data_IF_406282643237
#
_entry.id   IF_406282643237
#
_cell.length_a   1.000
_cell.length_b   1.000
_cell.length_c   1.000
_cell.angle_alpha   90.00
_cell.angle_beta   90.00
_cell.angle_gamma   90.00
#
_symmetry.space_group_name_H-M   'P 1'
#
loop_
_entity.id
_entity.type
_entity.pdbx_description
1 polymer ?
#
# COMPACT_ATOMS: atom_id res chain seq x y z
N UNK A 1 8.30 -27.01 -24.47
CA UNK A 1 8.64 -25.50 -24.87
C UNK A 1 7.36 -25.26 -25.25
N UNK A 2 5.81 -24.49 -24.09
CA UNK A 2 4.87 -24.70 -24.88
C UNK A 2 4.22 -23.67 -23.67
N UNK A 3 4.06 -21.97 -24.39
CA UNK A 3 3.82 -21.24 -24.14
C UNK A 3 2.07 -21.11 -23.67
N UNK A 4 1.47 -21.01 -22.59
CA UNK A 4 0.42 -20.43 -22.42
C UNK A 4 0.35 -18.64 -22.06
N UNK A 5 -0.22 -18.45 -22.90
CA UNK A 5 -1.03 -17.07 -22.96
C UNK A 5 -2.26 -16.99 -22.16
N UNK A 6 -2.28 -16.25 -20.77
CA UNK A 6 -3.47 -16.44 -20.53
C UNK A 6 -4.29 -14.82 -20.34
N UNK A 7 -5.29 -15.45 -21.24
CA UNK A 7 -6.01 -13.84 -22.03
C UNK A 7 -7.37 -13.86 -20.42
N UNK A 8 -6.66 -12.17 -20.28
CA UNK A 8 -7.29 -11.35 -19.57
C UNK A 8 -8.44 -11.24 -20.26
N UNK A 9 -9.88 -11.53 -19.62
CA UNK A 9 -11.36 -11.20 -20.16
C UNK A 9 -11.40 -10.29 -19.19
N UNK A 10 -11.99 -9.06 -19.60
CA UNK A 10 -12.72 -7.87 -19.44
C UNK A 10 -13.97 -8.61 -19.70
N UNK A 11 -14.59 -8.00 -18.45
CA UNK A 11 -16.53 -8.27 -18.64
C UNK A 11 -16.65 -6.85 -18.20
N UNK A 12 -17.04 -6.41 -19.97
CA UNK A 12 -17.87 -5.04 -20.18
C UNK A 12 -19.00 -5.03 -19.72
N UNK A 13 -19.92 -4.60 -18.41
CA UNK A 13 -21.40 -4.70 -18.13
C UNK A 13 -21.92 -3.51 -18.81
N UNK A 14 -22.41 -3.36 -19.64
CA UNK A 14 -23.47 -3.11 -20.37
C UNK A 14 -24.89 -3.03 -19.70
N UNK A 15 -25.17 -1.83 -18.90
CA UNK A 15 -26.47 -1.58 -17.99
C UNK A 15 -27.45 -0.73 -19.41
N UNK A 16 -28.44 -1.94 -19.98
CA UNK A 16 -29.23 -1.39 -20.77
C UNK A 16 -30.68 -0.33 -19.59
N UNK A 17 -30.41 0.79 -20.25
CA UNK A 17 -31.65 1.45 -19.40
C UNK A 17 -32.87 1.64 -20.41
N UNK A 18 -33.99 0.89 -20.38
CA UNK A 18 -35.20 1.07 -20.85
C UNK A 18 -36.08 1.96 -20.29
N UNK A 19 -36.10 2.97 -21.03
CA UNK A 19 -37.09 4.13 -21.13
C UNK A 19 -38.92 3.64 -21.93
N UNK A 20 -39.67 3.42 -21.07
CA UNK A 20 -40.73 3.27 -20.69
C UNK A 20 -41.72 4.93 -21.07
N UNK A 21 -42.22 5.19 -22.23
CA UNK A 21 -42.85 6.34 -22.43
C UNK A 21 -44.26 6.12 -22.19
N UNK A 22 -45.26 6.49 -21.43
CA UNK A 22 -46.53 6.32 -21.50
C UNK A 22 -47.51 7.51 -21.92
N UNK A 23 -48.11 7.69 -22.73
CA UNK A 23 -48.84 8.99 -23.25
C UNK A 23 -50.06 8.75 -22.86
N UNK A 24 -50.63 9.59 -21.53
CA UNK A 24 -51.88 9.79 -21.04
C UNK A 24 -52.46 11.40 -21.24
N UNK A 25 -53.55 11.13 -22.05
CA UNK A 25 -54.35 12.72 -22.46
C UNK A 25 -55.70 12.85 -21.77
N UNK A 26 -55.92 14.48 -21.42
CA UNK A 26 -57.14 15.02 -21.01
C UNK A 26 -57.11 15.65 -19.82
N UNK A 27 -57.31 16.73 -19.81
CA UNK A 27 -58.28 17.29 -20.14
C UNK A 27 -58.92 17.90 -18.79
N UNK A 28 -59.41 19.04 -18.72
CA UNK A 28 -60.25 20.48 -17.95
C UNK A 28 -60.01 20.78 -16.79
N UNK A 29 -59.26 21.85 -17.12
CA UNK A 29 -59.21 23.52 -16.14
C UNK A 29 -61.43 23.42 -15.63
N UNK A 30 -61.47 23.76 -14.06
CA UNK A 30 -60.62 25.41 -13.44
C UNK A 30 -60.96 24.93 -12.51
N UNK A 31 -60.25 25.98 -11.96
CA UNK A 31 -60.55 26.62 -9.79
C UNK A 31 -59.04 27.11 -9.42
N UNK A 32 -58.70 28.68 -9.34
CA UNK A 32 -57.81 29.05 -8.09
C UNK A 32 -58.06 28.82 -7.14
N UNK A 33 -57.38 28.19 -6.16
CA UNK A 33 -56.73 28.16 -4.83
C UNK A 33 -55.64 28.72 -4.53
N UNK A 34 -55.41 30.24 -4.06
CA UNK A 34 -54.43 31.04 -3.49
C UNK A 34 -54.57 30.47 -1.88
N UNK A 35 -53.14 29.44 -1.71
CA UNK A 35 -53.10 29.09 -0.84
C UNK A 35 -52.64 27.99 -0.17
N UNK A 36 -51.24 27.69 -1.12
CA UNK A 36 -50.28 26.74 -0.98
C UNK A 36 -48.83 27.31 -0.55
N UNK A 37 -48.66 27.40 0.36
CA UNK A 37 -47.60 27.61 1.25
C UNK A 37 -46.77 26.55 1.21
N UNK A 38 -45.77 27.00 0.36
CA UNK A 38 -44.72 25.43 0.34
C UNK A 38 -43.85 25.17 1.59
N UNK A 39 -44.61 23.91 2.01
CA UNK A 39 -43.45 23.30 2.88
C UNK A 39 -41.95 23.30 2.46
N UNK A 40 -40.88 23.64 3.07
CA UNK A 40 -39.80 23.37 2.56
C UNK A 40 -39.38 21.82 2.51
N UNK A 41 -39.19 20.90 1.36
CA UNK A 41 -38.61 19.88 1.56
C UNK A 41 -37.57 19.49 2.69
N UNK A 42 -37.92 18.81 3.56
CA UNK A 42 -37.01 18.15 4.52
C UNK A 42 -35.94 17.95 4.01
N UNK A 43 -34.98 18.84 4.43
CA UNK A 43 -33.45 18.40 3.92
C UNK A 43 -32.84 17.12 4.06
N UNK A 44 -32.58 16.05 2.93
CA UNK A 44 -31.66 15.04 3.75
C UNK A 44 -31.13 14.79 4.82
N UNK A 45 -31.60 13.99 5.48
CA UNK A 45 -30.29 13.34 7.24
C UNK A 45 -29.27 13.54 6.40
N UNK A 46 -28.29 13.81 7.31
CA UNK A 46 -26.36 14.00 6.84
C UNK A 46 -26.64 12.13 6.64
N UNK A 47 -26.03 11.63 5.66
CA UNK A 47 -25.55 10.52 5.09
C UNK A 47 -24.70 10.12 6.41
N UNK A 48 -24.57 8.75 7.27
CA UNK A 48 -23.91 8.69 8.21
C UNK A 48 -22.31 8.31 7.58
N UNK A 49 -21.29 9.52 8.44
CA UNK A 49 -19.89 9.28 7.92
C UNK A 49 -19.41 7.97 7.42
N UNK A 50 -19.53 7.48 6.15
CA UNK A 50 -18.53 6.69 6.07
C UNK A 50 -17.41 6.60 6.35
N UNK A 51 -16.93 5.51 7.27
CA UNK A 51 -15.63 5.30 8.22
C UNK A 51 -14.80 6.08 6.95
N UNK A 52 -13.71 6.88 6.88
CA UNK A 52 -13.33 7.29 5.91
C UNK A 52 -11.86 6.43 6.32
N UNK A 53 -11.73 5.68 5.20
CA UNK A 53 -10.44 4.65 4.93
C UNK A 53 -9.07 5.19 4.59
N UNK A 54 -8.43 5.75 5.59
CA UNK A 54 -6.76 5.98 5.20
C UNK A 54 -5.83 4.93 4.89
N UNK A 55 -5.86 5.05 3.48
CA UNK A 55 -4.36 4.75 2.78
C UNK A 55 -3.41 4.93 3.72
N UNK A 56 -2.24 3.48 4.22
CA UNK A 56 -1.08 3.98 4.53
C UNK A 56 -0.39 3.87 3.73
N UNK A 57 0.49 5.31 3.44
CA UNK A 57 1.55 5.65 2.27
C UNK A 57 2.92 5.95 2.51
N UNK A 58 3.99 5.67 1.99
CA UNK A 58 5.54 5.54 2.43
C UNK A 58 6.06 6.69 1.77
N UNK A 59 7.03 7.07 2.41
CA UNK A 59 8.34 8.43 2.08
C UNK A 59 9.50 7.67 2.40
N UNK A 60 10.07 7.01 1.31
CA UNK A 60 11.48 6.24 1.33
C UNK A 60 12.55 7.65 0.71
N UNK A 61 13.34 7.39 1.62
CA UNK A 61 14.78 7.85 1.44
C UNK A 61 15.85 7.53 1.59
N UNK A 62 17.08 7.50 0.85
CA UNK A 62 18.00 6.94 0.53
C UNK A 62 19.52 7.67 1.02
N UNK A 63 20.12 7.16 2.01
CA UNK A 63 21.69 8.14 2.66
C UNK A 63 22.32 7.84 1.93
N UNK A 64 22.95 8.69 0.82
CA UNK A 64 24.52 8.52 -0.08
C UNK A 64 25.33 7.44 0.64
N UNK A 65 25.74 6.74 0.17
CA UNK A 65 25.76 6.49 -1.42
C UNK A 65 24.60 5.64 -1.97
N UNK A 66 23.94 5.11 -1.03
CA UNK A 66 22.60 4.58 -0.86
C UNK A 66 21.69 5.00 -2.45
N UNK A 67 21.00 4.19 -2.77
CA UNK A 67 20.18 4.45 -3.79
C UNK A 67 19.08 3.25 -4.45
N UNK A 68 17.67 3.23 -4.75
CA UNK A 68 16.49 1.90 -5.25
C UNK A 68 15.63 2.51 -5.80
N UNK A 69 15.37 2.08 -6.68
CA UNK A 69 13.61 2.18 -7.13
C UNK A 69 12.62 1.06 -6.44
N UNK A 70 13.29 0.17 -5.92
CA UNK A 70 12.20 -1.02 -5.48
C UNK A 70 12.42 -1.73 -3.45
N UNK A 71 11.81 -1.45 -3.00
CA UNK A 71 11.67 -1.84 -1.64
C UNK A 71 11.03 -2.78 -1.08
N UNK A 72 11.09 -3.65 -0.16
CA UNK A 72 10.55 -4.89 0.29
C UNK A 72 10.37 -4.15 1.35
N UNK A 73 8.86 -4.40 1.85
CA UNK A 73 7.74 -3.56 3.03
C UNK A 73 7.67 -4.76 4.08
N UNK A 74 7.68 -4.57 5.06
CA UNK A 74 7.09 -5.78 6.24
C UNK A 74 6.09 -4.77 6.94
N UNK A 75 4.98 -5.29 7.61
CA UNK A 75 4.03 -4.17 8.00
C UNK A 75 3.54 -5.90 9.19
N UNK A 76 3.60 -5.06 10.22
CA UNK A 76 2.87 -6.08 11.39
C UNK A 76 1.55 -4.98 12.29
N UNK A 77 0.57 -5.38 12.31
CA UNK A 77 -0.45 -5.10 13.31
C UNK A 77 -0.72 -5.83 14.24
N UNK A 78 -0.52 -4.93 15.27
CA UNK A 78 -0.54 -5.45 16.86
C UNK A 78 -1.75 -4.83 17.55
N UNK A 79 -2.73 -4.59 16.95
CA UNK A 79 -4.00 -3.56 17.63
C UNK A 79 -3.40 -3.12 18.82
N UNK A 80 -4.03 -2.81 19.95
CA UNK A 80 -3.65 -1.98 20.77
C UNK A 80 -2.22 -2.22 21.64
N UNK A 81 -1.84 -3.62 21.19
CA UNK A 81 -0.41 -4.01 22.35
C UNK A 81 0.55 -2.99 21.15
N UNK A 82 1.92 -2.35 21.77
CA UNK A 82 3.20 -2.18 21.05
C UNK A 82 3.85 -3.84 20.27
N UNK A 83 4.37 -3.77 19.77
CA UNK A 83 5.00 -4.09 17.93
C UNK A 83 5.78 -5.14 19.22
N UNK A 84 6.03 -6.33 19.59
CA UNK A 84 7.26 -7.56 20.07
C UNK A 84 7.88 -8.28 19.08
N UNK A 85 8.78 -8.76 19.80
CA UNK A 85 9.51 -9.92 19.22
C UNK A 85 9.08 -11.11 18.57
N UNK A 86 7.44 -11.20 18.95
CA UNK A 86 6.56 -12.41 19.26
C UNK A 86 5.64 -12.33 18.30
N UNK A 87 5.55 -10.83 17.92
CA UNK A 87 4.90 -10.17 16.57
C UNK A 87 4.96 -11.01 14.71
N UNK A 88 4.42 -11.34 14.11
CA UNK A 88 4.75 -12.46 12.80
C UNK A 88 4.14 -10.87 11.83
N UNK A 89 4.94 -11.05 10.95
CA UNK A 89 4.46 -9.97 9.71
C UNK A 89 3.05 -10.32 8.74
N UNK A 90 1.92 -9.85 9.43
CA UNK A 90 0.97 -10.16 9.66
C UNK A 90 0.11 -9.65 8.54
N UNK A 91 0.23 -8.53 8.30
CA UNK A 91 -0.18 -6.81 7.85
C UNK A 91 0.27 -7.13 6.28
N UNK A 92 1.60 -6.68 6.16
CA UNK A 92 2.49 -6.88 4.68
C UNK A 92 3.87 -7.82 5.06
N UNK A 93 3.97 -8.57 3.99
CA UNK A 93 5.30 -9.62 3.87
C UNK A 93 5.68 -9.17 2.65
N UNK A 94 6.84 -8.95 2.92
CA UNK A 94 7.98 -8.45 1.26
C UNK A 94 7.11 -7.98 0.27
N UNK A 95 6.05 -6.82 0.82
CA UNK A 95 5.16 -6.09 -0.56
C UNK A 95 6.29 -5.43 -1.04
N UNK A 96 5.82 -5.36 -2.20
CA UNK A 96 6.79 -4.56 -3.59
C UNK A 96 6.32 -2.60 -2.99
N UNK A 97 7.16 -2.48 -3.06
CA UNK A 97 6.78 -0.65 -3.08
C UNK A 97 7.55 -0.06 -4.19
N UNK A 98 7.22 0.61 -5.00
CA UNK A 98 8.05 0.94 -6.30
C UNK A 98 7.99 2.10 -6.74
N UNK A 99 8.59 3.09 -7.26
CA UNK A 99 9.01 4.04 -7.54
C UNK A 99 8.56 4.05 -9.08
N UNK A 100 7.38 5.13 -9.53
CA UNK A 100 6.93 4.77 -10.48
C UNK A 100 6.60 6.34 -11.07
N UNK A 101 7.47 7.04 -11.76
CA UNK A 101 7.31 8.63 -12.53
C UNK A 101 7.87 9.29 -11.02
N UNK A 102 8.47 9.00 -10.01
CA UNK A 102 8.87 9.57 -9.25
C UNK A 102 7.81 9.67 -7.59
N UNK A 103 6.85 9.00 -7.72
CA UNK A 103 6.03 8.33 -6.95
C UNK A 103 5.97 7.14 -6.64
N UNK A 104 5.53 7.12 -5.00
CA UNK A 104 6.46 5.34 -4.41
C UNK A 104 4.36 4.84 -4.24
N UNK A 105 4.26 3.53 -4.93
CA UNK A 105 3.20 2.80 -4.99
C UNK A 105 3.76 1.50 -4.61
N UNK A 106 2.20 1.07 -4.14
CA UNK A 106 2.29 -0.62 -4.33
C UNK A 106 1.17 -1.07 -4.02
N UNK A 107 0.64 -2.42 -4.45
CA UNK A 107 -0.56 -2.80 -4.96
C UNK A 107 -0.81 -4.41 -4.24
N UNK A 108 -1.46 -4.72 -3.40
CA UNK A 108 -2.74 -4.00 -3.44
C UNK A 108 -2.80 -2.54 -2.03
N UNK A 109 -3.05 -1.86 -2.23
CA UNK A 109 -3.73 -0.86 -1.50
C UNK A 109 -3.67 -1.10 0.41
N UNK A 110 -3.30 -0.93 1.15
CA UNK A 110 -3.77 -1.12 2.77
C UNK A 110 -3.99 0.18 3.33
N UNK A 111 -4.96 -0.26 4.19
CA UNK A 111 -5.06 1.13 5.23
C UNK A 111 -4.80 1.01 6.91
N UNK A 112 -4.77 1.99 7.01
CA UNK A 112 -4.72 1.81 8.72
C UNK A 112 -5.24 1.42 9.47
N UNK A 113 -5.99 0.60 10.60
CA UNK A 113 -6.90 -0.14 11.29
C UNK A 113 -7.82 1.29 11.26
N UNK A 114 -9.30 0.65 11.86
CA UNK A 114 -10.18 1.41 11.97
C UNK A 114 -10.63 2.18 13.38
N UNK A 115 -9.47 1.13 14.51
CA UNK A 115 -9.64 1.64 15.90
C UNK A 115 -8.43 2.67 15.58
N UNK A 116 -8.60 4.02 16.12
CA UNK A 116 -7.90 4.80 16.71
C UNK A 116 -6.69 4.56 17.67
N UNK A 117 -6.82 3.34 18.32
CA UNK A 117 -5.57 2.80 18.84
C UNK A 117 -4.64 2.06 18.60
N UNK A 118 -5.13 1.67 17.20
CA UNK A 118 -4.79 0.42 16.41
C UNK A 118 -3.31 0.54 16.05
N UNK A 119 -2.13 -0.51 16.52
CA UNK A 119 -0.79 -0.04 15.94
C UNK A 119 -0.35 -0.82 14.87
N UNK A 120 0.56 -0.16 13.95
CA UNK A 120 1.08 -0.78 12.88
C UNK A 120 2.49 -0.35 13.09
N UNK A 121 3.61 -1.76 12.55
CA UNK A 121 4.86 -1.46 12.49
C UNK A 121 5.65 -1.80 11.43
N UNK A 122 6.41 -1.07 11.08
CA UNK A 122 6.95 -1.21 9.47
C UNK A 122 8.49 -1.83 9.62
N UNK A 123 9.12 -2.55 9.00
CA UNK A 123 10.29 -2.71 8.23
C UNK A 123 10.31 -2.35 7.19
N UNK A 124 11.86 -2.45 6.41
CA UNK A 124 11.93 -2.17 5.17
C UNK A 124 13.41 -2.18 4.29
N UNK A 125 13.58 -2.66 3.19
CA UNK A 125 14.52 -3.56 2.84
C UNK A 125 14.93 -3.06 1.40
N UNK A 126 16.09 -2.50 0.62
CA UNK A 126 16.10 -2.78 -0.55
C UNK A 126 17.30 -3.47 -0.93
N UNK A 127 17.68 -3.80 -2.00
CA UNK A 127 16.23 -3.65 -3.21
C UNK A 127 15.00 -5.17 -2.46
N UNK A 128 14.13 -4.74 -3.00
CA UNK A 128 13.07 -5.44 -3.34
C UNK A 128 13.22 -7.16 -3.15
N UNK A 129 13.41 -7.79 -2.29
CA UNK A 129 13.42 -9.61 -2.51
C UNK A 129 12.85 -10.76 -3.50
N UNK A 130 13.31 -9.96 -4.86
CA UNK A 130 12.33 -11.06 -6.30
C UNK A 130 13.32 -12.64 -6.14
N UNK A 131 12.46 -13.07 -5.99
CA UNK A 131 12.74 -14.15 -7.14
C UNK A 131 14.31 -14.70 -7.74
N UNK A 132 15.31 -15.19 -7.74
CA UNK A 132 16.77 -15.03 -7.94
C UNK A 132 17.47 -13.95 -8.50
N UNK A 133 17.10 -12.91 -7.25
CA UNK A 133 17.62 -11.36 -6.61
C UNK A 133 19.32 -11.90 -5.44
N UNK A 134 18.90 -13.32 -5.65
CA UNK A 134 20.35 -13.26 -4.50
C UNK A 134 19.59 -13.00 -2.89
N UNK A 135 18.51 -12.39 -2.70
CA UNK A 135 18.20 -12.19 -1.51
C UNK A 135 17.07 -13.26 -1.01
N UNK A 136 17.25 -13.70 -0.36
CA UNK A 136 16.19 -14.84 0.54
C UNK A 136 15.39 -13.93 1.84
N UNK A 137 14.61 -14.52 2.20
CA UNK A 137 13.77 -13.65 3.48
C UNK A 137 13.30 -15.14 4.10
N UNK A 138 13.71 -14.83 5.74
CA UNK A 138 12.83 -15.48 6.64
C UNK A 138 10.98 -15.71 6.33
N UNK A 139 10.70 -16.73 6.96
CA UNK A 139 9.10 -17.37 6.20
C UNK A 139 8.42 -16.33 7.28
N UNK A 140 6.82 -16.48 6.19
CA UNK A 140 6.15 -15.11 7.33
C UNK A 140 5.67 -15.42 8.55
N UNK A 141 5.28 -16.67 8.91
CA UNK A 141 5.21 -17.35 10.17
C UNK A 141 6.14 -16.98 11.28
N UNK A 142 7.84 -16.66 10.79
CA UNK A 142 8.67 -16.61 11.75
C UNK A 142 8.10 -15.59 12.55
N UNK A 143 8.27 -15.28 13.83
CA UNK A 143 8.23 -14.09 14.63
C UNK A 143 9.65 -13.04 14.74
N UNK A 144 9.07 -12.07 15.31
CA UNK A 144 10.62 -10.96 15.13
C UNK A 144 10.17 -10.54 14.17
N UNK A 145 11.90 -9.29 13.84
CA UNK A 145 12.21 -8.92 12.94
C UNK A 145 12.01 -9.54 11.62
N UNK A 146 12.02 -8.90 10.37
CA UNK A 146 12.67 -9.92 9.21
C UNK A 146 13.85 -10.08 9.19
N UNK A 147 14.41 -11.38 8.32
CA UNK A 147 15.93 -11.71 8.38
C UNK A 147 16.00 -11.81 6.81
N UNK A 148 17.04 -11.09 6.97
CA UNK A 148 17.63 -11.46 5.11
C UNK A 148 19.14 -11.97 4.79
N UNK A 149 18.69 -12.99 4.41
CA UNK A 149 19.83 -13.71 3.87
C UNK A 149 20.48 -13.26 2.15
N UNK A 150 21.45 -12.68 2.31
CA UNK A 150 21.86 -12.03 1.11
C UNK A 150 23.37 -13.42 0.68
N UNK A 151 23.04 -13.89 -0.79
CA UNK A 151 23.92 -14.51 -1.22
C UNK A 151 24.84 -13.81 -2.36
N UNK A 152 26.09 -13.80 -2.02
CA UNK A 152 27.02 -12.57 -2.16
C UNK A 152 27.58 -13.70 -3.78
N UNK A 153 27.56 -12.62 -5.06
CA UNK A 153 27.79 -13.25 -6.18
C UNK A 153 29.28 -13.15 -6.51
N UNK A 154 29.54 -13.77 -7.32
CA UNK A 154 31.27 -13.87 -7.72
C UNK A 154 31.82 -12.49 -7.64
N UNK A 155 33.15 -12.36 -7.58
CA UNK A 155 33.67 -11.42 -7.64
C UNK A 155 34.01 -10.80 -8.63
N UNK A 156 33.55 -10.91 -9.95
CA UNK A 156 33.03 -10.72 -11.27
C UNK A 156 31.61 -9.83 -11.57
N UNK A 157 30.86 -10.64 -10.49
CA UNK A 157 29.81 -9.49 -10.94
C UNK A 157 29.37 -8.47 -10.27
N UNK A 158 28.78 -7.50 -10.69
CA UNK A 158 27.96 -6.46 -9.91
C UNK A 158 27.06 -7.20 -8.59
N UNK A 159 27.87 -6.72 -7.44
CA UNK A 159 27.04 -6.53 -5.73
C UNK A 159 25.99 -5.26 -6.17
N UNK A 160 24.35 -6.11 -5.40
CA UNK A 160 23.47 -5.25 -4.88
C UNK A 160 23.85 -4.33 -3.67
N UNK A 161 23.81 -3.11 -3.20
CA UNK A 161 23.67 -2.60 -2.13
C UNK A 161 22.60 -2.89 -1.79
N UNK A 162 23.01 -3.46 -0.01
CA UNK A 162 21.43 -3.83 0.78
C UNK A 162 21.81 -2.98 1.70
N UNK A 163 20.31 -2.53 1.46
CA UNK A 163 19.78 -1.60 2.27
C UNK A 163 18.84 -1.51 3.41
N UNK A 164 18.84 -1.14 4.36
CA UNK A 164 18.25 -1.65 5.66
C UNK A 164 17.38 -0.07 6.05
N UNK A 165 15.95 -0.18 6.40
CA UNK A 165 15.22 1.17 6.96
C UNK A 165 15.52 0.83 8.76
N UNK A 166 15.45 2.25 9.26
CA UNK A 166 15.12 2.12 10.47
C UNK A 166 13.84 1.77 10.63
N UNK A 167 13.30 0.80 12.11
CA UNK A 167 12.29 0.41 12.03
C UNK A 167 11.28 1.42 12.28
N UNK A 168 9.84 1.71 11.86
CA UNK A 168 9.29 2.32 12.19
C UNK A 168 7.79 1.84 13.08
N UNK A 169 8.06 1.73 14.44
CA UNK A 169 7.35 1.03 15.54
C UNK A 169 6.26 1.71 15.99
N UNK A 170 5.33 0.72 15.88
CA UNK A 170 3.31 1.25 16.93
C UNK A 170 3.32 2.83 16.40
N UNK A 171 3.23 2.94 15.53
CA UNK A 171 2.48 3.82 14.17
C UNK A 171 0.58 4.22 14.88
N UNK A 172 0.10 4.52 15.15
CA UNK A 172 -1.02 4.69 14.85
C UNK A 172 -1.39 5.50 13.92
N UNK A 173 -2.75 5.64 12.96
CA UNK A 173 -3.29 5.76 11.80
C UNK A 173 -2.88 7.36 11.71
N UNK A 174 -2.60 7.76 10.38
CA UNK A 174 -2.26 9.21 10.38
C UNK A 174 -2.15 9.63 8.51
N UNK A 175 -2.67 10.79 8.66
CA UNK A 175 -2.31 10.85 6.72
C UNK A 175 -1.22 11.43 6.42
N UNK A 176 0.17 11.72 7.06
CA UNK A 176 1.06 11.84 6.98
C UNK A 176 1.98 10.45 6.42
N UNK A 177 2.40 9.93 5.08
CA UNK A 177 3.07 9.47 4.75
C UNK A 177 4.34 8.66 6.10
N UNK A 178 4.43 6.95 6.34
CA UNK A 178 5.41 6.65 6.66
C UNK A 178 6.71 6.79 6.27
N UNK A 179 7.56 7.64 6.75
CA UNK A 179 8.88 7.76 6.50
C UNK A 179 10.18 6.59 6.60
N UNK A 180 10.31 6.46 5.35
CA UNK A 180 11.45 5.19 5.41
C UNK A 180 12.94 5.73 4.97
N UNK A 181 13.90 5.81 6.34
CA UNK A 181 14.98 5.91 6.14
C UNK A 181 15.90 4.98 5.54
N UNK A 182 16.63 4.30 4.06
CA UNK A 182 16.96 3.39 3.75
C UNK A 182 18.94 3.46 3.94
N UNK A 183 19.30 3.04 4.58
CA UNK A 183 21.22 2.79 4.69
C UNK A 183 21.73 2.04 4.25
N UNK A 184 22.55 1.69 3.18
CA UNK A 184 23.94 0.51 3.23
C UNK A 184 24.26 0.09 4.49
N UNK A 185 23.89 -1.17 4.48
CA UNK A 185 24.69 -2.43 5.38
C UNK A 185 25.47 -3.02 5.07
N UNK A 186 26.20 -2.51 3.84
CA UNK A 186 27.14 -3.13 3.03
C UNK A 186 28.51 -2.35 2.97
N UNK A 187 29.74 -2.82 3.46
CA UNK A 187 30.76 -2.37 3.16
C UNK A 187 31.79 -2.50 2.31
N UNK A 188 32.49 -1.40 1.50
CA UNK A 188 33.74 -1.92 0.53
C UNK A 188 34.93 -1.62 0.92
N UNK A 189 36.22 -2.62 1.11
CA UNK A 189 37.41 -2.27 1.45
C UNK A 189 38.02 -2.59 0.27
N UNK A 190 38.97 -1.51 0.03
CA UNK A 190 39.70 -1.45 -0.85
C UNK A 190 41.67 -1.57 -0.53
N UNK A 191 42.31 -2.70 -0.66
CA UNK A 191 43.88 -2.44 -0.61
C UNK A 191 44.78 -2.01 -1.69
N UNK A 192 45.66 -1.10 -1.30
CA UNK A 192 46.45 -0.64 -2.47
C UNK A 192 47.94 -1.01 -2.05
N UNK A 193 48.01 -2.22 -2.88
CA UNK A 193 49.38 -2.53 -2.80
C UNK A 193 50.73 -1.69 -3.16
N UNK A 194 51.55 -1.37 -2.98
CA UNK A 194 52.63 -0.36 -3.85
C UNK A 194 53.93 -1.70 -3.72
N UNK A 195 54.23 -2.00 -4.92
CA UNK A 195 55.56 -2.80 -4.99
C UNK A 195 57.20 -1.90 -5.24
#
# INVERSE_FOLDING_TARGET
MTIQLLLKRFFLLAALFSLALTPGCGGDDPAEDPGSGSVPEPEPDPKPDEPEEYAVKFAPSFVAPASGSQIGIFGYETGDTPWSVDAVPNFMCNQLLENVDGEWTYDPVKYWPESSTGKLSFFACSPYAAAGSGLSLSDSSRPGAPVLEYEMPSATECHNDICIAAPQLNLTRSEEPVALELRSVMSKIGFRIKG
#
